data_IF_228874615885
#
_entry.id   IF_228874615885
#
_cell.length_a   1.000
_cell.length_b   1.000
_cell.length_c   1.000
_cell.angle_alpha   90.00
_cell.angle_beta   90.00
_cell.angle_gamma   90.00
#
_symmetry.space_group_name_H-M   'P 1'
#
loop_
_entity.id
_entity.type
_entity.pdbx_description
1 polymer ?
#
# COMPACT_ATOMS: atom_id res chain seq x y z
N UNK A 1 -16.74 -1.25 -2.47
CA UNK A 1 -15.58 -1.71 -1.61
C UNK A 1 -15.68 -2.98 -2.02
N UNK A 2 -16.39 -3.32 -2.60
CA UNK A 2 -16.89 -5.10 -2.91
C UNK A 2 -15.93 -5.36 -3.86
N UNK A 3 -15.54 -4.60 -5.15
CA UNK A 3 -14.81 -4.86 -6.07
C UNK A 3 -13.25 -4.95 -5.19
N UNK A 4 -12.87 -4.42 -4.60
CA UNK A 4 -11.83 -3.82 -3.66
C UNK A 4 -11.56 -5.41 -2.45
N UNK A 5 -12.65 -5.92 -2.05
CA UNK A 5 -12.49 -7.10 -1.57
C UNK A 5 -11.77 -7.91 -2.20
N UNK A 6 -11.84 -7.98 -3.30
CA UNK A 6 -12.11 -9.04 -4.22
C UNK A 6 -10.25 -9.51 -4.79
N UNK A 7 -9.57 -8.17 -4.19
CA UNK A 7 -8.47 -8.21 -5.03
C UNK A 7 -7.26 -9.03 -4.60
N UNK A 8 -7.18 -9.54 -3.09
CA UNK A 8 -6.45 -10.47 -3.26
C UNK A 8 -6.95 -11.92 -3.20
N UNK A 9 -5.78 -12.19 -4.22
CA UNK A 9 -6.81 -13.58 -4.65
C UNK A 9 -6.41 -14.97 -3.64
N UNK A 10 -5.65 -14.78 -2.14
CA UNK A 10 -5.32 -15.76 -1.27
C UNK A 10 -4.98 -15.02 -0.41
N UNK A 11 -4.63 -15.70 0.96
CA UNK A 11 -4.44 -15.38 2.24
C UNK A 11 -2.76 -14.80 2.11
N UNK A 12 -2.02 -15.17 0.85
CA UNK A 12 -0.91 -14.49 1.60
C UNK A 12 -0.99 -13.08 0.78
N UNK A 13 -1.51 -13.10 -0.29
CA UNK A 13 -1.75 -11.32 -1.25
C UNK A 13 -2.20 -10.90 0.11
N UNK A 14 -3.57 -10.83 0.82
CA UNK A 14 -3.83 -10.81 1.57
C UNK A 14 -3.10 -9.86 2.73
N UNK A 15 -2.91 -10.71 3.22
CA UNK A 15 -1.50 -10.59 4.49
C UNK A 15 -0.65 -9.55 3.83
N UNK A 16 -0.39 -9.41 3.14
CA UNK A 16 0.65 -8.24 2.37
C UNK A 16 -0.12 -7.05 2.15
N UNK A 17 -1.06 -6.73 1.92
CA UNK A 17 -1.62 -5.56 1.63
C UNK A 17 -2.19 -5.48 3.02
N UNK A 18 -3.05 -6.38 3.61
CA UNK A 18 -3.87 -5.70 4.88
C UNK A 18 -3.24 -7.05 6.13
N UNK A 19 -2.25 -7.39 6.95
CA UNK A 19 -1.71 -8.17 7.89
C UNK A 19 -2.77 -8.52 9.09
N UNK A 20 -3.54 -7.59 9.31
CA UNK A 20 -4.46 -8.22 10.32
C UNK A 20 -5.98 -8.26 9.45
N UNK A 21 -6.17 -8.64 8.50
CA UNK A 21 -7.50 -8.92 7.90
C UNK A 21 -7.50 -10.50 8.19
N UNK A 22 -8.94 -11.19 8.24
CA UNK A 22 -8.80 -12.66 7.78
C UNK A 22 -9.38 -12.56 6.48
N UNK A 23 -8.31 -13.81 5.69
CA UNK A 23 -9.23 -13.98 4.24
C UNK A 23 -10.32 -15.15 4.45
N UNK A 24 -11.23 -14.55 3.49
CA UNK A 24 -11.36 -13.72 2.26
C UNK A 24 -11.38 -12.25 3.07
N UNK A 25 -10.94 -11.56 2.28
CA UNK A 25 -11.50 -9.91 3.04
C UNK A 25 -12.71 -9.61 2.44
N UNK A 26 -13.99 -9.32 3.55
CA UNK A 26 -15.04 -8.66 3.87
C UNK A 26 -15.40 -7.05 3.86
N UNK A 27 -16.25 -7.08 3.29
CA UNK A 27 -16.57 -5.34 3.49
C UNK A 27 -16.42 -4.72 4.95
N UNK A 28 -16.93 -5.48 5.79
CA UNK A 28 -16.72 -4.77 7.12
C UNK A 28 -15.23 -4.94 7.66
N UNK A 29 -14.51 -5.89 7.31
CA UNK A 29 -12.86 -5.97 7.69
C UNK A 29 -12.80 -4.89 6.92
N UNK A 30 -12.74 -4.48 5.59
CA UNK A 30 -12.60 -3.06 4.68
C UNK A 30 -12.90 -1.70 5.65
N UNK A 31 -14.38 -1.39 5.09
CA UNK A 31 -14.65 -0.70 6.20
C UNK A 31 -14.40 -0.27 7.50
N UNK A 32 -14.00 -0.98 8.58
CA UNK A 32 -13.14 -1.31 9.53
C UNK A 32 -11.96 -0.49 9.81
N UNK A 33 -11.10 -0.89 8.79
CA UNK A 33 -9.96 -0.15 8.47
C UNK A 33 -9.52 1.20 7.91
N UNK A 34 -10.53 1.53 6.37
CA UNK A 34 -10.38 2.54 5.96
C UNK A 34 -10.92 3.79 6.53
N UNK A 35 -11.66 3.74 7.73
CA UNK A 35 -12.54 4.59 8.78
C UNK A 35 -10.98 5.32 9.38
N UNK A 36 -10.67 5.00 10.07
CA UNK A 36 -9.03 5.54 10.14
C UNK A 36 -7.91 5.59 9.08
N UNK A 37 -8.28 5.70 7.73
CA UNK A 37 -7.24 5.81 6.81
C UNK A 37 -7.27 7.04 6.32
N UNK A 38 -6.50 7.33 5.44
CA UNK A 38 -6.91 8.44 4.56
C UNK A 38 -6.88 8.36 3.07
N UNK A 39 -7.40 9.25 2.40
CA UNK A 39 -7.39 9.35 0.92
C UNK A 39 -7.24 8.05 0.68
N UNK A 40 -8.59 7.03 0.83
CA UNK A 40 -8.96 5.78 0.45
C UNK A 40 -8.49 6.08 -1.28
N UNK A 41 -8.17 5.10 -2.28
CA UNK A 41 -8.10 5.93 -3.56
C UNK A 41 -7.81 4.78 -4.55
N UNK A 42 -8.49 4.79 -5.71
CA UNK A 42 -8.66 2.94 -6.33
C UNK A 42 -8.13 3.70 -7.73
N UNK A 43 -7.69 2.96 -8.92
CA UNK A 43 -7.47 3.30 -9.78
C UNK A 43 -8.11 2.42 -10.82
N UNK A 44 -9.09 3.04 -12.06
CA UNK A 44 -9.93 2.36 -12.68
C UNK A 44 -9.64 2.20 -14.11
N UNK A 45 -9.68 1.08 -14.99
CA UNK A 45 -9.23 0.50 -16.05
C UNK A 45 -11.01 0.32 -16.57
N UNK A 46 -10.92 0.85 -17.72
CA UNK A 46 -12.21 0.77 -18.34
C UNK A 46 -13.38 0.45 -17.51
N UNK A 47 -13.51 1.21 -16.58
CA UNK A 47 -14.67 1.65 -15.44
C UNK A 47 -14.67 -0.05 -13.87
N UNK A 48 -13.46 -0.48 -14.31
CA UNK A 48 -13.25 -1.87 -13.22
C UNK A 48 -11.99 -1.51 -12.70
N UNK A 49 -12.05 -1.74 -11.08
CA UNK A 49 -10.96 -1.54 -10.14
C UNK A 49 -9.80 -2.09 -10.37
N UNK A 50 -9.11 -1.64 -10.80
CA UNK A 50 -7.69 -2.79 -10.85
C UNK A 50 -6.24 -2.44 -9.92
N UNK A 51 -6.69 -1.48 -8.81
CA UNK A 51 -5.79 -1.08 -7.78
C UNK A 51 -6.43 -0.72 -6.46
N UNK A 52 -5.88 -0.43 -5.31
CA UNK A 52 -6.73 0.15 -4.01
C UNK A 52 -5.11 0.46 -3.32
N UNK A 53 -5.31 1.93 -2.43
CA UNK A 53 -4.06 2.04 -1.84
C UNK A 53 -4.69 3.12 -0.83
N UNK A 54 -4.28 3.61 -0.01
CA UNK A 54 -4.76 5.11 0.99
C UNK A 54 -3.15 5.00 1.82
N UNK A 55 -3.56 6.51 2.63
CA UNK A 55 -2.34 6.42 3.86
C UNK A 55 -2.92 5.99 4.95
N UNK A 56 -1.73 5.59 6.12
CA UNK A 56 -2.12 5.27 7.31
C UNK A 56 -1.41 6.07 8.00
N UNK A 57 -0.89 6.75 7.70
CA UNK A 57 0.14 7.96 8.66
C UNK A 57 -0.19 8.94 7.88
N UNK A 58 -0.57 10.61 8.13
CA UNK A 58 -0.38 11.65 7.76
C UNK A 58 -0.29 12.36 8.41
N UNK A 59 1.20 13.54 8.03
CA UNK A 59 1.75 13.99 9.26
C UNK A 59 2.62 15.03 8.22
N UNK A 60 1.36 16.10 8.52
CA UNK A 60 1.04 17.61 7.39
C UNK A 60 2.67 18.20 7.39
N UNK A 61 2.91 18.61 5.89
CA UNK A 61 4.29 19.15 6.16
C UNK A 61 5.71 18.47 6.48
N UNK A 62 5.34 16.66 6.85
CA UNK A 62 6.23 15.75 6.93
C UNK A 62 6.71 14.76 5.87
N UNK A 63 5.56 13.60 6.05
CA UNK A 63 5.34 12.68 5.66
C UNK A 63 3.94 11.83 5.79
N UNK A 64 3.18 11.56 4.41
CA UNK A 64 2.47 10.59 4.60
C UNK A 64 2.55 8.69 4.22
N UNK A 65 2.27 8.03 5.17
CA UNK A 65 2.39 6.62 4.97
C UNK A 65 1.89 5.89 4.07
N UNK A 66 1.99 5.22 3.09
CA UNK A 66 1.01 4.77 1.93
C UNK A 66 1.14 3.20 2.71
N UNK A 67 -0.12 2.80 2.43
CA UNK A 67 -0.98 1.24 2.73
C UNK A 67 -1.71 1.02 1.92
N UNK A 68 -2.11 -0.60 2.32
CA UNK A 68 -3.51 -1.46 1.80
C UNK A 68 -2.90 -1.40 0.26
N UNK A 69 -1.48 -1.36 0.02
CA UNK A 69 -1.70 -1.54 -1.97
C UNK A 69 -1.90 -2.23 -2.24
N UNK A 70 -3.05 -2.82 -3.33
CA UNK A 70 -2.59 -3.92 -3.94
C UNK A 70 -3.12 -3.49 -5.35
N UNK A 71 -2.85 -4.75 -6.30
CA UNK A 71 -2.94 -4.59 -7.55
C UNK A 71 -3.66 -5.38 -8.47
N UNK A 72 -4.50 -5.18 -8.87
CA UNK A 72 -5.21 -6.66 -9.54
C UNK A 72 -4.17 -7.52 -10.03
N UNK A 73 -4.53 -8.83 -9.97
CA UNK A 73 -3.87 -9.92 -10.11
C UNK A 73 -3.80 -10.18 -11.94
N UNK A 74 -4.96 -9.64 -12.60
CA UNK A 74 -4.73 -9.72 -14.16
C UNK A 74 -3.82 -8.55 -14.76
N UNK A 75 -3.58 -7.65 -14.38
CA UNK A 75 -3.23 -6.22 -14.15
C UNK A 75 -1.43 -5.66 -13.91
N UNK A 76 -1.19 -7.08 -13.36
CA UNK A 76 0.42 -6.83 -12.71
C UNK A 76 1.21 -6.80 -13.76
N UNK A 77 2.35 -5.85 -13.84
CA UNK A 77 3.29 -5.73 -14.64
C UNK A 77 2.90 -5.12 -15.79
N UNK A 78 1.98 -4.25 -15.75
CA UNK A 78 1.28 -3.37 -16.83
C UNK A 78 1.24 -1.70 -16.36
N UNK A 79 1.80 -1.70 -15.43
CA UNK A 79 2.21 0.03 -14.64
C UNK A 79 1.42 0.13 -13.98
N UNK A 80 0.67 -0.33 -13.40
CA UNK A 80 -0.62 -0.16 -12.28
C UNK A 80 0.07 0.34 -10.69
N UNK A 81 0.86 -0.31 -10.53
CA UNK A 81 1.27 -0.38 -9.47
C UNK A 81 1.91 1.22 -9.27
N UNK A 82 2.63 1.70 -10.62
CA UNK A 82 3.45 2.60 -10.84
C UNK A 82 2.61 3.84 -10.90
N UNK A 83 1.92 3.83 -11.35
CA UNK A 83 0.78 4.62 -11.59
C UNK A 83 -0.26 5.03 -10.21
N UNK A 84 -0.32 4.01 -9.83
CA UNK A 84 -1.40 3.99 -8.33
C UNK A 84 -0.22 4.65 -7.04
N UNK A 85 1.25 4.01 -7.01
CA UNK A 85 2.17 4.38 -5.94
C UNK A 85 2.14 6.19 -6.62
N UNK A 86 2.20 6.62 -7.82
CA UNK A 86 2.51 8.22 -8.34
C UNK A 86 1.73 9.35 -7.89
N UNK A 87 0.32 8.53 -8.22
CA UNK A 87 -0.92 9.24 -7.33
C UNK A 87 -1.18 9.44 -5.99
N UNK A 88 -0.59 8.79 -5.26
CA UNK A 88 -0.56 8.81 -3.59
C UNK A 88 0.71 9.69 -3.44
N UNK A 89 1.64 9.80 -3.72
CA UNK A 89 2.64 10.75 -3.94
C UNK A 89 2.32 12.13 -4.25
N UNK A 90 1.45 12.06 -5.34
CA UNK A 90 0.61 13.38 -5.76
C UNK A 90 -0.18 13.70 -4.77
N UNK A 91 -0.95 13.38 -4.48
CA UNK A 91 -1.91 13.73 -3.36
C UNK A 91 -1.21 14.20 -1.87
N UNK A 92 -0.51 13.37 -1.51
CA UNK A 92 0.93 13.86 -0.39
C UNK A 92 1.30 15.03 -0.50
N UNK A 93 1.70 15.04 -1.55
CA UNK A 93 2.45 16.66 -2.00
C UNK A 93 1.45 17.93 -1.85
N UNK A 94 0.56 17.71 -2.91
CA UNK A 94 -0.47 18.67 -2.95
C UNK A 94 -1.36 18.93 -1.80
N UNK A 95 -1.76 17.76 -1.01
CA UNK A 95 -3.25 17.96 -0.57
C UNK A 95 -2.42 18.15 1.18
N UNK A 96 -1.08 17.30 1.42
CA UNK A 96 -0.50 17.84 2.53
C UNK A 96 0.97 18.28 3.18
N UNK A 97 1.86 19.11 2.02
CA UNK A 97 2.62 19.63 1.67
C UNK A 97 3.94 18.50 1.91
N UNK A 98 3.74 17.73 2.42
CA UNK A 98 5.00 16.38 2.96
C UNK A 98 5.94 16.47 1.91
N UNK A 99 7.29 16.30 2.50
CA UNK A 99 8.45 16.28 1.91
C UNK A 99 8.78 15.09 1.65
N UNK A 100 8.55 13.75 2.20
CA UNK A 100 8.61 12.48 2.55
C UNK A 100 7.30 11.50 2.09
N UNK A 101 7.51 10.04 1.25
CA UNK A 101 6.69 9.78 1.78
C UNK A 101 7.00 8.09 2.12
N UNK A 102 6.62 7.47 2.88
CA UNK A 102 6.70 6.35 3.53
C UNK A 102 5.85 5.02 3.15
N UNK A 103 6.63 3.88 3.17
CA UNK A 103 5.63 2.34 2.92
C UNK A 103 6.13 1.85 3.46
N UNK A 104 5.64 0.44 3.88
CA UNK A 104 5.76 -0.66 4.32
C UNK A 104 5.90 -2.11 3.57
N UNK A 105 6.80 -3.05 3.47
CA UNK A 105 6.93 -3.91 2.31
C UNK A 105 7.30 -5.27 2.96
N UNK A 106 6.40 -6.24 3.44
CA UNK A 106 7.09 -7.59 3.99
C UNK A 106 7.97 -8.24 3.14
N UNK A 107 9.59 -8.84 3.75
CA UNK A 107 10.52 -9.81 3.06
C UNK A 107 9.65 -10.23 1.94
N UNK A 108 8.92 -10.88 2.19
CA UNK A 108 7.93 -12.18 1.04
C UNK A 108 7.25 -11.27 -0.23
N UNK A 109 7.02 -10.31 0.19
CA UNK A 109 6.55 -9.38 -1.15
C UNK A 109 7.74 -9.26 -2.26
N UNK A 110 8.43 -9.62 -2.63
CA UNK A 110 9.46 -9.40 -3.42
C UNK A 110 8.85 -8.15 -5.04
N UNK A 111 7.89 -8.75 -5.28
CA UNK A 111 6.71 -7.79 -6.80
C UNK A 111 7.17 -6.38 -5.72
N UNK A 112 6.56 -6.47 -4.49
CA UNK A 112 6.35 -4.95 -4.03
C UNK A 112 7.91 -4.26 -3.88
N UNK A 113 8.55 -5.17 -3.31
CA UNK A 113 10.34 -4.44 -3.12
C UNK A 113 10.50 -4.03 -3.79
N UNK A 114 10.57 -4.77 -5.43
CA UNK A 114 11.39 -4.03 -6.57
C UNK A 114 10.52 -2.99 -7.29
N UNK A 115 9.25 -3.21 -6.84
CA UNK A 115 8.74 -1.83 -7.61
C UNK A 115 9.05 -0.61 -6.70
N UNK A 116 8.66 -0.83 -5.39
CA UNK A 116 9.04 0.35 -4.66
C UNK A 116 10.89 0.53 -4.60
N UNK A 117 11.45 -0.01 -4.81
CA UNK A 117 13.39 0.03 -5.11
C UNK A 117 13.01 0.85 -6.17
N UNK A 118 12.47 0.49 -7.77
CA UNK A 118 12.58 1.25 -8.52
C UNK A 118 11.93 2.53 -8.86
N UNK A 119 11.09 2.99 -7.83
CA UNK A 119 10.18 4.23 -7.63
C UNK A 119 11.27 5.10 -6.88
N UNK A 120 12.18 4.92 -6.28
CA UNK A 120 13.45 5.84 -5.62
C UNK A 120 12.75 4.95 -4.60
N UNK A 121 12.05 4.49 -3.70
CA UNK A 121 12.27 4.09 -1.96
C UNK A 121 13.25 3.89 -1.56
N UNK A 122 13.72 4.17 -0.57
CA UNK A 122 15.24 3.03 0.17
C UNK A 122 14.46 2.87 1.58
N UNK A 123 15.24 1.50 1.59
CA UNK A 123 14.92 0.55 3.10
C UNK A 123 15.51 2.00 4.05
N UNK A 124 15.19 2.06 5.39
CA UNK A 124 15.78 2.76 6.47
C UNK A 124 15.07 2.07 7.96
N UNK A 125 14.62 1.37 7.91
CA UNK A 125 14.49 0.15 9.25
C UNK A 125 14.23 -0.92 9.04
N UNK A 126 14.20 -2.63 9.62
CA UNK A 126 13.17 -3.20 9.64
C UNK A 126 12.89 -3.57 11.02
N UNK A 127 11.75 -4.43 10.75
CA UNK A 127 11.12 -4.66 12.11
C UNK A 127 10.49 -6.01 12.26
N UNK A 128 10.52 -7.18 13.38
CA UNK A 128 10.29 -8.09 13.37
C UNK A 128 8.55 -7.69 13.11
N UNK A 129 7.36 -8.49 12.86
CA UNK A 129 6.64 -8.83 12.51
C UNK A 129 5.90 -10.49 12.80
N UNK A 130 5.44 -10.25 13.90
CA UNK A 130 4.70 -11.56 13.91
C UNK A 130 2.96 -11.64 13.89
N UNK A 131 2.96 -12.62 13.05
CA UNK A 131 1.48 -12.79 12.60
C UNK A 131 0.14 -13.74 13.97
N UNK A 132 -1.02 -13.69 13.72
CA UNK A 132 -2.21 -14.41 14.08
C UNK A 132 -1.60 -15.50 14.22
N UNK A 133 -0.44 -16.44 13.44
CA UNK A 133 -0.30 -17.28 13.60
C UNK A 133 0.99 -17.75 14.14
N UNK A 134 1.28 -16.95 14.86
CA UNK A 134 3.04 -17.05 15.66
C UNK A 134 4.39 -17.20 14.38
N UNK A 135 4.00 -16.71 13.05
CA UNK A 135 4.66 -17.06 12.26
C UNK A 135 5.62 -15.91 12.15
N UNK A 136 6.88 -15.68 12.01
CA UNK A 136 7.78 -14.71 11.82
C UNK A 136 8.18 -13.97 10.31
N UNK A 137 7.95 -12.73 10.53
CA UNK A 137 8.11 -11.80 9.06
C UNK A 137 8.93 -10.55 9.38
N UNK A 138 9.84 -9.99 8.52
CA UNK A 138 10.63 -9.00 8.71
C UNK A 138 9.80 -7.96 7.60
N UNK A 139 9.22 -7.07 7.85
CA UNK A 139 8.74 -5.66 7.80
C UNK A 139 9.69 -4.89 7.34
N UNK A 140 9.78 -4.47 6.17
CA UNK A 140 10.85 -3.17 5.96
C UNK A 140 10.23 -1.87 5.57
N UNK A 141 10.70 -1.05 6.41
CA UNK A 141 10.12 0.16 6.41
C UNK A 141 10.70 1.11 4.89
N UNK A 142 10.78 2.11 4.11
CA UNK A 142 10.99 2.62 3.21
C UNK A 142 10.59 4.04 3.50
N UNK A 143 11.94 4.75 2.47
CA UNK A 143 11.15 6.06 2.40
C UNK A 143 11.50 6.83 1.11
N UNK A 144 10.87 7.90 0.88
CA UNK A 144 11.23 8.52 -0.41
C UNK A 144 11.44 10.21 -0.05
N UNK A 145 12.25 10.72 -0.34
CA UNK A 145 12.31 12.40 -0.50
C UNK A 145 11.46 12.93 -1.53
N UNK A 146 10.41 13.85 -1.53
CA UNK A 146 9.87 14.31 -2.38
C UNK A 146 10.75 15.41 -2.77
N UNK A 147 11.85 15.65 -3.19
CA UNK A 147 12.42 17.08 -3.24
C UNK A 147 11.49 17.14 -4.56
N UNK A 148 11.25 18.83 -4.77
CA UNK A 148 9.99 18.99 -5.41
C UNK A 148 11.66 19.37 -6.26
N UNK A 149 12.13 19.96 -6.44
CA UNK A 149 13.58 20.68 -7.32
C UNK A 149 13.21 20.39 -9.06
#
# INVERSE_FOLDING_TARGET
LETVCKLPRNKQELFFMFPKADFPLTINQLKNTIKDRFDSTVVLFNNEVVGFANFYEVRESQYCAIGNVIVSPCFRNRGVGTFLINAMEDIGKKKYNVSELHLSCFDANTSGLLLYTKLGYKPYEIEKYINKENEVSALIELKKCCDSK
#
